data_IF_211641570296
#
_entry.id   IF_211641570296
#
_cell.length_a   1.000
_cell.length_b   1.000
_cell.length_c   1.000
_cell.angle_alpha   90.00
_cell.angle_beta   90.00
_cell.angle_gamma   90.00
#
_symmetry.space_group_name_H-M   'P 1'
#
loop_
_entity.id
_entity.type
_entity.pdbx_description
1 polymer ?
#
# COMPACT_ATOMS: atom_id res chain seq x y z
N UNK A 1 -48.11 -36.97 31.38
CA UNK A 1 -47.43 -35.56 31.51
C UNK A 1 -45.75 -35.98 31.54
N UNK A 2 -45.51 -35.37 30.31
CA UNK A 2 -43.62 -35.12 30.40
C UNK A 2 -43.97 -33.75 29.40
N UNK A 3 -43.48 -33.00 30.24
CA UNK A 3 -43.20 -31.06 29.62
C UNK A 3 -41.93 -31.79 28.44
N UNK A 4 -41.70 -31.25 27.71
CA UNK A 4 -40.71 -30.89 26.72
C UNK A 4 -40.28 -29.58 26.07
N UNK A 5 -39.27 -28.75 26.49
CA UNK A 5 -38.46 -27.81 26.54
C UNK A 5 -37.95 -27.92 25.29
N UNK A 6 -38.33 -27.43 23.80
CA UNK A 6 -37.88 -27.29 22.66
C UNK A 6 -36.84 -25.84 23.17
N UNK A 7 -35.87 -25.66 23.39
CA UNK A 7 -34.77 -24.54 23.48
C UNK A 7 -34.43 -24.61 21.90
N UNK A 8 -34.30 -23.58 21.43
CA UNK A 8 -34.04 -22.76 20.06
C UNK A 8 -32.50 -22.97 19.95
N UNK A 9 -31.81 -23.37 18.72
CA UNK A 9 -30.27 -23.32 18.97
C UNK A 9 -30.43 -22.36 17.58
N UNK A 10 -30.49 -21.12 17.60
CA UNK A 10 -29.92 -20.39 16.88
C UNK A 10 -28.51 -20.53 16.27
N UNK A 11 -28.69 -21.17 15.25
CA UNK A 11 -27.49 -20.85 14.89
C UNK A 11 -27.11 -19.79 13.80
N UNK A 12 -26.16 -19.35 14.48
CA UNK A 12 -25.36 -17.99 14.15
C UNK A 12 -24.64 -18.83 13.19
N UNK A 13 -25.08 -18.70 11.52
CA UNK A 13 -23.57 -18.58 10.92
C UNK A 13 -22.71 -17.57 10.40
N UNK A 14 -21.60 -17.38 11.13
CA UNK A 14 -21.38 -15.77 11.12
C UNK A 14 -20.63 -15.99 9.75
N UNK A 15 -20.35 -14.77 9.35
CA UNK A 15 -19.56 -14.58 8.10
C UNK A 15 -18.07 -15.18 7.83
N UNK A 16 -18.09 -15.75 7.64
CA UNK A 16 -16.34 -16.70 7.52
C UNK A 16 -15.26 -15.63 6.58
N UNK A 17 -14.06 -15.43 7.62
CA UNK A 17 -12.80 -14.39 7.19
C UNK A 17 -13.05 -13.89 5.76
N UNK A 18 -13.59 -13.05 4.95
CA UNK A 18 -13.40 -13.04 3.52
C UNK A 18 -12.23 -12.05 3.66
N UNK A 19 -11.15 -12.73 3.15
CA UNK A 19 -10.19 -11.79 2.25
C UNK A 19 -10.64 -10.92 1.01
N UNK A 20 -10.72 -10.24 1.04
CA UNK A 20 -11.56 -9.05 -0.10
C UNK A 20 -10.50 -9.19 -1.07
N UNK A 21 -10.70 -10.62 -1.82
CA UNK A 21 -11.03 -11.01 -2.99
C UNK A 21 -12.00 -10.58 -3.74
N UNK A 22 -11.59 -8.98 -4.56
CA UNK A 22 -12.47 -8.54 -5.24
C UNK A 22 -13.25 -9.37 -6.36
N UNK A 23 -14.75 -9.50 -6.27
CA UNK A 23 -15.24 -10.60 -6.75
C UNK A 23 -15.47 -10.09 -7.89
N UNK A 24 -14.97 -11.19 -8.76
CA UNK A 24 -15.22 -11.11 -9.93
C UNK A 24 -16.36 -10.93 -11.02
N UNK A 25 -17.80 -10.42 -10.03
CA UNK A 25 -18.90 -10.41 -11.16
C UNK A 25 -19.43 -9.04 -11.32
N UNK A 26 -18.98 -7.88 -10.31
CA UNK A 26 -19.44 -6.64 -10.87
C UNK A 26 -18.48 -5.94 -11.24
N UNK A 27 -18.97 -5.51 -12.93
CA UNK A 27 -18.52 -4.49 -13.58
C UNK A 27 -18.08 -2.95 -12.99
N UNK A 28 -16.67 -2.80 -12.45
CA UNK A 28 -16.79 -1.41 -12.07
C UNK A 28 -16.56 -0.65 -13.19
N UNK A 29 -17.85 0.00 -13.10
CA UNK A 29 -18.26 1.09 -14.14
C UNK A 29 -17.10 2.61 -14.14
N UNK A 30 -16.09 2.37 -13.42
CA UNK A 30 -15.15 3.36 -13.00
C UNK A 30 -13.55 2.93 -13.25
N UNK A 31 -12.72 2.98 -14.11
CA UNK A 31 -11.42 2.49 -14.08
C UNK A 31 -10.75 3.25 -12.94
N UNK A 32 -10.29 2.85 -12.15
CA UNK A 32 -9.42 4.23 -11.66
C UNK A 32 -8.56 5.01 -11.81
N UNK A 33 -8.26 6.42 -10.97
CA UNK A 33 -7.16 6.87 -11.57
C UNK A 33 -5.95 6.56 -10.67
N UNK A 34 -4.77 6.79 -11.53
CA UNK A 34 -3.36 6.35 -10.53
C UNK A 34 -3.12 7.63 -9.45
N UNK A 35 -3.64 7.15 -8.37
CA UNK A 35 -2.92 7.72 -6.91
C UNK A 35 -1.77 6.69 -6.49
N UNK A 36 -0.63 7.60 -6.56
CA UNK A 36 0.42 7.43 -6.10
C UNK A 36 1.35 7.76 -4.99
N UNK A 37 2.03 6.64 -3.53
CA UNK A 37 2.94 6.81 -2.60
C UNK A 37 3.89 7.42 -3.29
N UNK A 38 4.71 8.26 -2.79
CA UNK A 38 5.74 9.21 -2.81
C UNK A 38 6.22 8.17 -1.81
N UNK A 39 7.31 7.46 -1.58
CA UNK A 39 8.42 6.52 -0.83
C UNK A 39 9.25 7.92 -0.11
N UNK A 40 8.75 8.41 1.33
CA UNK A 40 9.73 9.41 1.93
C UNK A 40 10.75 8.45 2.13
N UNK A 41 12.03 9.08 1.02
CA UNK A 41 13.03 7.88 0.74
C UNK A 41 13.73 7.75 2.10
N UNK A 42 13.70 5.93 2.27
CA UNK A 42 14.32 5.40 3.31
C UNK A 42 15.66 5.47 3.81
N UNK A 43 16.16 6.00 4.63
CA UNK A 43 17.85 5.92 5.13
C UNK A 43 18.29 4.75 5.37
N UNK A 44 19.67 4.55 4.60
CA UNK A 44 19.93 2.95 5.01
C UNK A 44 21.37 3.22 5.01
N UNK A 45 22.42 2.55 6.15
CA UNK A 45 23.05 2.60 6.40
C UNK A 45 24.16 1.02 5.49
N UNK A 46 25.16 1.64 5.58
CA UNK A 46 26.38 1.03 4.64
C UNK A 46 27.30 -0.17 5.62
N UNK A 47 28.16 -0.81 5.55
CA UNK A 47 29.17 -1.23 5.83
C UNK A 47 29.97 -0.49 6.44
N UNK A 48 30.70 0.30 5.29
CA UNK A 48 31.54 1.71 6.02
C UNK A 48 30.75 2.92 7.06
N UNK A 49 29.65 2.44 7.62
CA UNK A 49 29.22 3.36 8.76
C UNK A 49 28.48 4.75 8.09
N UNK A 50 28.31 4.60 6.55
CA UNK A 50 27.54 5.91 5.91
C UNK A 50 25.79 5.84 5.84
N UNK A 51 25.58 6.58 5.77
CA UNK A 51 24.03 6.93 5.49
C UNK A 51 23.57 7.82 4.32
N UNK A 52 22.62 7.01 3.99
CA UNK A 52 22.51 7.32 2.24
C UNK A 52 20.79 7.18 1.99
N UNK A 53 19.83 7.67 1.32
CA UNK A 53 19.27 7.48 0.70
C UNK A 53 18.87 6.65 -0.32
N UNK A 54 17.95 5.59 0.33
CA UNK A 54 17.28 4.04 -0.70
C UNK A 54 16.71 5.17 -1.83
N UNK A 55 17.33 4.98 -2.74
CA UNK A 55 16.34 5.38 -4.24
C UNK A 55 17.12 4.87 -5.60
N UNK A 56 16.24 4.90 -6.22
CA UNK A 56 16.64 5.28 -7.68
C UNK A 56 17.97 6.14 -8.34
N UNK A 57 19.19 5.80 -8.12
CA UNK A 57 20.58 6.86 -8.15
C UNK A 57 20.86 6.84 -9.61
N UNK A 58 20.50 5.08 -10.00
CA UNK A 58 20.86 5.37 -11.80
C UNK A 58 19.73 5.87 -13.12
N UNK A 59 18.56 6.42 -11.93
CA UNK A 59 17.50 6.73 -12.84
C UNK A 59 17.32 8.51 -12.62
N UNK A 60 17.80 8.93 -11.33
CA UNK A 60 17.14 10.01 -10.73
C UNK A 60 16.02 9.82 -10.51
N UNK A 61 15.41 8.61 -9.92
CA UNK A 61 14.32 9.19 -9.53
C UNK A 61 13.96 8.06 -7.55
N UNK A 62 12.84 9.02 -7.39
CA UNK A 62 12.80 8.46 -5.90
C UNK A 62 11.83 7.16 -5.94
N UNK A 63 11.43 6.21 -5.01
CA UNK A 63 10.73 5.07 -5.05
C UNK A 63 9.47 5.83 -5.22
N UNK A 64 8.29 5.62 -6.00
CA UNK A 64 6.89 5.26 -6.37
C UNK A 64 6.18 4.44 -6.59
N UNK A 65 5.22 4.09 -5.40
CA UNK A 65 4.01 2.88 -5.76
C UNK A 65 2.90 3.45 -6.30
N UNK A 66 2.20 3.16 -6.34
CA UNK A 66 0.60 3.88 -7.29
C UNK A 66 -0.16 2.64 -7.20
N UNK A 67 -1.66 2.86 -6.90
CA UNK A 67 -2.79 1.75 -7.22
C UNK A 67 -3.66 2.72 -8.09
N UNK A 68 -4.39 2.03 -8.60
CA UNK A 68 -5.39 2.07 -9.26
C UNK A 68 -6.77 2.39 -8.63
N UNK A 69 -7.19 3.93 -8.14
CA UNK A 69 -7.70 4.25 -6.84
C UNK A 69 -8.97 5.10 -7.60
N UNK A 70 -10.59 4.55 -7.56
CA UNK A 70 -10.85 5.63 -7.58
C UNK A 70 -11.52 6.92 -6.64
N UNK A 71 -12.07 8.64 -6.80
CA UNK A 71 -11.97 9.39 -6.38
C UNK A 71 -12.33 8.75 -4.63
N UNK A 72 -13.52 8.14 -4.53
CA UNK A 72 -14.20 7.94 -3.43
C UNK A 72 -13.53 7.06 -2.61
N UNK A 73 -12.56 5.94 -3.01
CA UNK A 73 -11.26 5.40 -2.41
C UNK A 73 -10.19 5.96 -1.84
N UNK A 74 -9.86 7.67 -2.68
CA UNK A 74 -9.29 8.13 -2.21
C UNK A 74 -9.74 9.12 -1.34
N UNK A 75 -10.96 9.10 -1.30
CA UNK A 75 -11.43 10.40 0.39
C UNK A 75 -11.98 9.11 1.47
N UNK A 76 -11.38 7.99 0.87
CA UNK A 76 -11.55 6.88 2.44
C UNK A 76 -10.54 6.67 2.98
N UNK A 77 -8.81 7.08 2.05
CA UNK A 77 -7.77 6.97 2.93
C UNK A 77 -7.61 8.50 4.21
N UNK A 78 -8.97 9.01 4.28
CA UNK A 78 -9.08 10.18 5.11
C UNK A 78 -8.47 11.46 5.13
N UNK A 79 -8.01 12.13 5.89
CA UNK A 79 -7.07 13.08 6.16
C UNK A 79 -5.61 12.41 6.06
N UNK A 80 -4.71 13.62 5.46
CA UNK A 80 -3.01 13.37 5.54
C UNK A 80 -2.71 13.30 6.87
N UNK A 81 -2.71 13.50 7.58
CA UNK A 81 -2.68 12.98 9.26
C UNK A 81 -2.91 11.43 9.54
N UNK A 82 -4.05 11.61 9.53
CA UNK A 82 -4.65 9.68 9.54
C UNK A 82 -4.02 8.59 9.09
N UNK A 83 -3.61 9.12 7.75
CA UNK A 83 -2.59 8.27 7.40
C UNK A 83 -1.01 7.65 7.68
N UNK A 84 -0.92 8.43 9.05
CA UNK A 84 0.92 8.18 8.93
C UNK A 84 0.56 6.73 10.39
N UNK A 85 1.68 6.12 11.00
CA UNK A 85 1.44 5.15 11.58
C UNK A 85 1.15 3.54 10.59
N UNK A 86 1.03 2.12 11.62
CA UNK A 86 0.84 1.19 11.35
C UNK A 86 -0.55 0.88 10.80
N UNK A 87 -0.90 0.29 9.09
CA UNK A 87 -2.41 0.50 8.57
C UNK A 87 -2.96 -0.56 9.25
N UNK A 88 -4.63 -0.68 9.16
CA UNK A 88 -5.59 -1.48 9.53
C UNK A 88 -5.47 -2.39 8.78
N UNK A 89 -5.48 -3.84 8.83
CA UNK A 89 -5.60 -4.92 8.19
C UNK A 89 -6.84 -4.76 7.36
N UNK A 90 -6.83 -5.09 5.98
CA UNK A 90 -7.89 -5.15 4.49
C UNK A 90 -8.08 -3.84 4.13
N UNK A 91 -7.21 -2.92 4.46
CA UNK A 91 -7.31 -1.30 4.00
C UNK A 91 -6.38 -1.04 2.76
N UNK A 92 -6.67 0.13 2.13
CA UNK A 92 -5.76 0.43 0.81
C UNK A 92 -4.52 1.13 1.25
N UNK A 93 -4.49 1.44 2.92
CA UNK A 93 -3.24 1.86 3.32
C UNK A 93 -2.24 0.60 3.63
N UNK A 94 -2.65 -0.36 3.97
CA UNK A 94 -2.39 -1.53 4.10
C UNK A 94 -1.37 -1.93 2.64
N UNK A 95 -2.16 -2.28 1.64
CA UNK A 95 -1.68 -2.39 0.12
C UNK A 95 -0.99 -1.72 -0.33
N UNK A 96 -0.91 0.21 0.31
CA UNK A 96 0.31 0.82 -0.12
C UNK A 96 1.72 0.32 0.59
N UNK A 97 1.16 -0.02 2.03
CA UNK A 97 2.67 -0.28 2.98
C UNK A 97 3.49 -1.63 2.17
N UNK A 98 2.65 -2.43 1.76
CA UNK A 98 3.25 -3.55 1.54
C UNK A 98 3.74 -3.62 0.15
N UNK A 99 3.29 -2.72 -0.72
CA UNK A 99 3.83 -2.12 -2.01
C UNK A 99 4.91 -1.05 -1.81
N UNK A 100 4.83 0.11 -0.76
CA UNK A 100 6.26 0.47 -0.47
C UNK A 100 7.60 -0.51 0.21
N UNK A 101 6.87 -1.53 1.16
CA UNK A 101 7.97 -2.52 1.56
C UNK A 101 8.67 -2.96 0.26
N UNK A 102 7.77 -3.66 -0.78
CA UNK A 102 8.57 -4.31 -1.89
C UNK A 102 9.07 -3.32 -2.31
N UNK A 103 8.89 -2.14 -3.12
CA UNK A 103 9.47 -0.94 -3.63
C UNK A 103 11.24 -0.53 -2.95
N UNK A 104 10.65 -0.67 -1.68
CA UNK A 104 12.35 -0.26 -0.74
C UNK A 104 13.10 -1.19 -1.37
N UNK A 105 12.73 -2.27 -1.08
CA UNK A 105 13.71 -3.70 -1.16
C UNK A 105 14.50 -3.77 -2.75
N UNK A 106 13.30 -3.79 -3.50
CA UNK A 106 13.73 -3.01 -4.79
C UNK A 106 15.05 -2.63 -4.57
N UNK A 107 14.58 -1.25 -4.35
CA UNK A 107 15.68 0.11 -4.88
C UNK A 107 17.06 -0.01 -4.02
N UNK A 108 16.55 -0.78 -3.04
CA UNK A 108 18.14 -1.18 -2.17
C UNK A 108 18.48 -2.57 -2.76
N UNK A 109 18.25 -3.01 -3.56
CA UNK A 109 18.70 -4.13 -4.29
C UNK A 109 19.78 -3.23 -5.30
N UNK A 110 19.67 -2.13 -5.82
CA UNK A 110 20.07 -1.33 -7.19
C UNK A 110 21.50 -0.97 -6.46
N UNK A 111 21.36 -0.87 -5.41
CA UNK A 111 22.93 -0.47 -4.65
C UNK A 111 24.21 -1.31 -4.40
N UNK A 112 25.09 -0.87 -5.41
CA UNK A 112 25.95 -1.84 -5.15
C UNK A 112 26.74 -2.08 -4.23
N UNK A 113 26.65 -1.28 -3.52
CA UNK A 113 28.00 -1.40 -1.72
C UNK A 113 27.04 -2.14 -0.45
N UNK A 114 25.49 -2.37 -1.33
CA UNK A 114 24.64 -3.07 -0.06
C UNK A 114 24.22 -2.14 1.33
N UNK A 115 23.07 -2.66 1.40
CA UNK A 115 22.23 -1.58 2.89
C UNK A 115 22.61 -3.05 3.98
N UNK A 116 23.68 -2.71 4.93
CA UNK A 116 23.59 -3.76 6.17
C UNK A 116 22.21 -3.70 7.13
N UNK A 117 21.74 -3.29 7.20
CA UNK A 117 20.15 -2.75 8.02
C UNK A 117 19.11 -3.07 7.33
N UNK A 118 17.93 -3.57 7.60
CA UNK A 118 16.76 -4.06 7.07
C UNK A 118 15.91 -2.72 7.47
N UNK A 119 16.65 -1.66 7.00
CA UNK A 119 15.67 -0.05 7.27
C UNK A 119 14.23 -0.41 6.83
N UNK A 120 14.03 -0.99 5.05
CA UNK A 120 12.73 -0.96 5.12
C UNK A 120 11.98 -2.02 6.15
N UNK A 121 12.57 -2.71 6.52
CA UNK A 121 11.34 -3.68 7.60
C UNK A 121 11.22 -2.23 8.65
N UNK A 122 11.93 -1.53 9.22
CA UNK A 122 11.81 -1.09 10.35
C UNK A 122 10.75 0.34 9.70
N UNK A 123 10.46 0.72 8.32
CA UNK A 123 9.81 1.87 8.46
C UNK A 123 8.71 0.93 7.77
N UNK A 124 8.22 -0.34 7.31
CA UNK A 124 6.95 -0.91 6.93
C UNK A 124 6.35 -1.02 8.40
N UNK A 125 7.30 -1.66 9.58
CA UNK A 125 6.40 -2.11 10.97
C UNK A 125 6.10 -0.33 11.08
N UNK A 126 6.63 1.19 11.06
CA UNK A 126 6.25 1.88 11.69
C UNK A 126 5.46 2.65 10.86
N UNK A 127 4.71 2.66 9.48
CA UNK A 127 4.32 3.17 8.43
C UNK A 127 4.46 4.14 8.00
N UNK A 128 6.04 4.64 8.14
CA UNK A 128 6.03 6.38 8.10
C UNK A 128 6.43 6.79 6.58
N UNK A 129 6.30 5.60 6.05
CA UNK A 129 6.20 6.52 4.65
C UNK A 129 4.68 6.69 4.34
N UNK A 130 3.66 6.18 4.76
CA UNK A 130 2.34 6.31 4.44
C UNK A 130 1.65 8.19 4.57
N UNK A 131 2.63 9.09 4.63
CA UNK A 131 2.23 10.15 4.37
C UNK A 131 1.69 11.23 3.40
N UNK A 132 1.89 10.84 2.22
CA UNK A 132 1.32 11.40 1.43
C UNK A 132 1.00 10.44 -0.10
N UNK A 133 -0.26 10.06 -0.44
CA UNK A 133 -0.64 9.50 -1.68
C UNK A 133 -1.47 10.86 -2.34
N UNK A 134 -1.05 10.81 -3.41
CA UNK A 134 -1.94 11.53 -4.58
C UNK A 134 -2.56 11.05 -5.72
N UNK A 135 -2.93 11.78 -6.37
CA UNK A 135 -3.60 11.33 -7.88
C UNK A 135 -2.36 11.84 -8.77
N UNK A 136 -1.59 11.09 -9.60
CA UNK A 136 -0.59 11.28 -9.57
C UNK A 136 -1.33 11.71 -11.21
N UNK A 137 -1.44 13.24 -11.39
CA UNK A 137 -2.27 14.06 -12.46
C UNK A 137 -1.35 15.28 -12.19
N UNK A 138 -1.48 16.19 -13.60
CA UNK A 138 -1.07 17.68 -13.46
C UNK A 138 0.78 17.71 -13.20
N UNK A 139 1.06 18.22 -12.06
CA UNK A 139 2.38 18.79 -11.76
C UNK A 139 2.65 17.52 -11.14
N UNK A 140 1.77 16.30 -10.84
CA UNK A 140 2.57 15.32 -9.78
C UNK A 140 2.36 14.20 -10.93
N UNK A 141 2.37 14.35 -12.18
CA UNK A 141 2.11 12.81 -13.35
C UNK A 141 3.48 12.09 -13.65
N UNK A 142 4.54 12.90 -13.07
CA UNK A 142 5.87 12.61 -12.89
C UNK A 142 6.06 11.06 -11.87
N UNK A 143 5.33 11.18 -10.99
CA UNK A 143 5.41 10.37 -10.08
C UNK A 143 5.13 8.70 -10.27
N UNK A 144 3.98 8.94 -11.49
CA UNK A 144 4.01 7.41 -12.10
C UNK A 144 4.93 6.60 -12.62
N UNK A 145 5.56 5.50 -11.86
CA UNK A 145 6.61 4.59 -12.68
C UNK A 145 6.15 4.49 -14.11
N UNK A 146 7.14 4.25 -14.88
CA UNK A 146 7.50 3.97 -16.77
C UNK A 146 6.38 2.81 -16.77
N UNK A 147 5.67 2.67 -17.33
CA UNK A 147 4.80 1.47 -18.23
C UNK A 147 3.40 1.20 -17.18
N UNK A 148 3.22 1.44 -16.14
CA UNK A 148 2.40 1.60 -15.01
C UNK A 148 0.83 2.71 -15.62
N UNK A 149 -0.21 1.62 -16.02
CA UNK A 149 -1.44 2.78 -16.36
C UNK A 149 -2.46 2.17 -15.45
N UNK A 150 -3.90 2.66 -15.40
CA UNK A 150 -5.02 1.80 -15.10
C UNK A 150 -5.41 1.48 -16.31
N UNK A 151 -6.00 -0.38 -16.21
CA UNK A 151 -6.32 -0.31 -17.17
C UNK A 151 -7.96 0.07 -17.22
N UNK A 152 -8.74 0.26 -17.52
CA UNK A 152 -10.26 0.09 -18.24
C UNK A 152 -10.06 -1.02 -18.81
N UNK A 153 -10.15 -2.19 -17.99
CA UNK A 153 -10.61 -4.06 -18.12
C UNK A 153 -11.72 -3.90 -18.70
N UNK A 154 -12.02 -3.76 -20.18
CA UNK A 154 -13.50 -3.98 -20.63
C UNK A 154 -13.89 -5.05 -20.71
#
# INVERSE_FOLDING_TARGET
>A
MIATVLIGVALVVGPSCTCSDRTVDEPSMDGGEPACLWLISPRGTRADGTTSLIQDYANNRNGTVCLCITEQEYEALGERSSRVGFPESGTLLEEYNELAYEECKRLAALDPDDFVDDECLDYYEAGEWLKDIYFARGDWENGVPPGFQCSLES
#
